data_IF_941041187171
#
_entry.id   IF_941041187171
#
_cell.length_a   1.000
_cell.length_b   1.000
_cell.length_c   1.000
_cell.angle_alpha   90.00
_cell.angle_beta   90.00
_cell.angle_gamma   90.00
#
_symmetry.space_group_name_H-M   'P 1'
#
loop_
_entity.id
_entity.type
_entity.pdbx_description
1 polymer ?
#
# COMPACT_ATOMS: atom_id res chain seq x y z
N UNK A 1 -65.08 -6.44 -60.75
CA UNK A 1 -64.35 -6.52 -61.98
C UNK A 1 -63.28 -5.25 -62.21
N UNK A 2 -61.79 -5.74 -62.52
CA UNK A 2 -61.09 -5.04 -62.58
C UNK A 2 -60.86 -3.46 -62.56
N UNK A 3 -60.03 -2.97 -61.93
CA UNK A 3 -58.19 -3.16 -62.44
C UNK A 3 -57.36 -2.61 -61.61
N UNK A 4 -56.35 -3.35 -61.73
CA UNK A 4 -54.86 -3.11 -60.92
C UNK A 4 -54.42 -2.61 -62.30
N UNK A 5 -53.49 -1.51 -61.95
CA UNK A 5 -52.41 -0.84 -62.38
C UNK A 5 -51.50 -0.05 -61.91
N UNK A 6 -50.06 -0.32 -61.63
CA UNK A 6 -49.01 0.73 -61.97
C UNK A 6 -48.41 1.20 -61.01
N UNK A 7 -47.08 0.84 -60.08
CA UNK A 7 -45.66 1.51 -60.64
C UNK A 7 -44.53 0.82 -59.44
N UNK A 8 -43.40 0.50 -59.86
CA UNK A 8 -42.49 1.15 -59.69
C UNK A 8 -41.34 0.57 -58.38
N UNK A 9 -40.08 0.24 -58.28
CA UNK A 9 -39.23 0.16 -57.17
C UNK A 9 -38.49 -1.19 -57.52
N UNK A 10 -37.64 -0.64 -58.41
CA UNK A 10 -36.47 -1.33 -58.32
C UNK A 10 -34.93 -0.82 -57.97
N UNK A 11 -35.12 -1.77 -56.27
CA UNK A 11 -33.75 -1.24 -55.81
C UNK A 11 -32.19 -1.61 -55.75
N UNK A 12 -32.16 -1.09 -56.54
CA UNK A 12 -30.50 -1.18 -56.41
C UNK A 12 -30.02 -1.18 -55.26
N UNK A 13 -28.70 -2.07 -54.38
CA UNK A 13 -28.22 -1.48 -53.39
C UNK A 13 -27.19 -0.86 -53.48
N UNK A 14 -26.72 0.33 -52.77
CA UNK A 14 -25.66 1.12 -52.72
C UNK A 14 -25.01 0.69 -51.48
N UNK A 15 -23.28 0.23 -51.72
CA UNK A 15 -22.24 -0.04 -50.60
C UNK A 15 -22.11 1.43 -50.06
N UNK A 16 -23.00 1.52 -48.11
CA UNK A 16 -22.58 2.58 -47.33
C UNK A 16 -21.64 2.27 -47.19
N UNK A 17 -20.46 2.95 -47.63
CA UNK A 17 -19.65 4.14 -46.02
C UNK A 17 -18.90 3.22 -45.14
N UNK A 18 -17.09 3.39 -46.03
CA UNK A 18 -16.29 3.30 -44.39
C UNK A 18 -16.95 3.89 -43.11
N UNK A 19 -16.80 2.77 -42.12
CA UNK A 19 -16.57 3.21 -40.76
C UNK A 19 -14.94 3.15 -40.61
N UNK A 20 -14.40 3.90 -40.97
CA UNK A 20 -13.04 3.80 -39.95
C UNK A 20 -12.86 3.22 -38.54
N UNK A 21 -12.61 2.11 -38.19
CA UNK A 21 -12.27 1.86 -36.40
C UNK A 21 -11.74 2.55 -36.26
N UNK A 22 -12.48 3.92 -35.01
CA UNK A 22 -11.28 4.62 -33.64
C UNK A 22 -10.69 3.43 -32.96
N UNK A 23 -9.79 2.51 -33.37
CA UNK A 23 -8.98 2.39 -32.86
C UNK A 23 -8.16 3.31 -31.09
N UNK A 24 -9.03 3.04 -30.63
CA UNK A 24 -9.12 3.32 -29.46
C UNK A 24 -7.11 3.31 -28.82
N UNK A 25 -7.02 4.27 -28.88
CA UNK A 25 -5.04 4.09 -28.39
C UNK A 25 -5.85 3.73 -26.64
N UNK A 26 -4.78 2.74 -26.46
CA UNK A 26 -4.43 1.94 -25.55
C UNK A 26 -3.76 3.21 -25.10
N UNK A 27 -3.89 3.37 -23.76
CA UNK A 27 -2.78 4.38 -22.92
C UNK A 27 -1.15 3.45 -22.79
N UNK A 28 -0.13 4.07 -23.05
CA UNK A 28 0.80 3.60 -23.27
C UNK A 28 1.07 3.08 -21.74
N UNK A 29 1.30 1.57 -22.28
CA UNK A 29 2.41 0.65 -21.47
C UNK A 29 2.98 1.26 -20.40
N UNK A 30 3.67 0.89 -18.71
CA UNK A 30 4.67 1.60 -18.26
C UNK A 30 5.79 1.67 -18.29
N UNK A 31 7.04 2.08 -18.40
CA UNK A 31 7.94 2.54 -18.52
C UNK A 31 8.87 1.77 -19.55
N UNK A 32 9.36 1.89 -20.48
CA UNK A 32 10.22 0.92 -21.96
C UNK A 32 11.92 1.47 -21.31
N UNK A 33 11.72 1.02 -19.90
CA UNK A 33 13.41 1.51 -19.48
C UNK A 33 13.81 -0.46 -19.37
N UNK A 34 14.99 -0.88 -20.51
CA UNK A 34 15.28 -1.71 -20.40
C UNK A 34 16.23 -2.11 -19.07
N UNK A 35 15.55 -3.05 -18.47
CA UNK A 35 15.93 -3.69 -17.40
C UNK A 35 17.37 -4.95 -17.60
N UNK A 36 18.63 -4.26 -17.09
CA UNK A 36 19.73 -4.92 -17.06
C UNK A 36 20.09 -5.25 -15.92
N UNK A 37 20.19 -6.57 -16.06
CA UNK A 37 21.12 -7.37 -14.62
C UNK A 37 22.10 -7.03 -14.31
N UNK A 38 22.09 -6.46 -12.80
CA UNK A 38 23.42 -5.88 -12.18
C UNK A 38 24.51 -6.45 -12.08
N UNK A 39 25.71 -5.77 -12.44
CA UNK A 39 26.83 -6.72 -11.88
C UNK A 39 27.54 -6.56 -10.75
N UNK A 40 28.15 -7.39 -10.38
CA UNK A 40 28.49 -7.45 -8.65
C UNK A 40 27.99 -8.48 -8.17
N UNK A 41 28.41 -8.58 -6.52
CA UNK A 41 27.85 -9.63 -5.95
C UNK A 41 26.15 -9.66 -5.26
N UNK A 42 25.82 -10.46 -5.38
CA UNK A 42 24.21 -9.85 -4.37
C UNK A 42 24.33 -9.98 -3.10
N UNK A 43 23.83 -8.81 -2.30
CA UNK A 43 23.82 -8.89 -1.41
C UNK A 43 23.97 -9.85 -0.38
N UNK A 44 24.30 -9.60 1.09
CA UNK A 44 23.69 -10.75 2.12
C UNK A 44 22.54 -11.23 2.21
N UNK A 45 22.34 -12.34 2.98
CA UNK A 45 20.52 -12.63 2.71
C UNK A 45 20.08 -12.94 4.24
N UNK A 46 19.13 -12.76 4.76
CA UNK A 46 18.00 -13.13 5.91
C UNK A 46 16.95 -13.86 5.56
N UNK A 47 16.64 -15.28 5.68
CA UNK A 47 15.40 -15.55 5.25
C UNK A 47 14.91 -16.66 5.97
N UNK A 48 13.81 -17.36 6.29
CA UNK A 48 12.54 -16.05 6.52
C UNK A 48 12.64 -15.53 7.74
N UNK A 49 12.34 -13.90 7.27
CA UNK A 49 12.43 -13.07 8.45
C UNK A 49 10.81 -12.95 8.75
N UNK A 50 9.86 -13.83 10.16
CA UNK A 50 8.53 -13.03 10.26
C UNK A 50 8.96 -12.06 11.16
N UNK A 51 7.96 -11.01 10.97
CA UNK A 51 8.02 -10.01 11.61
C UNK A 51 6.65 -9.66 12.59
N UNK A 52 6.69 -9.67 13.62
CA UNK A 52 5.47 -9.68 14.57
C UNK A 52 4.87 -8.59 15.26
N UNK A 53 3.93 -8.00 15.14
CA UNK A 53 3.32 -6.92 16.09
C UNK A 53 2.55 -7.62 17.15
N UNK A 54 2.98 -7.15 17.72
CA UNK A 54 1.92 -7.38 19.56
C UNK A 54 0.94 -6.60 19.25
N UNK A 55 -0.23 -6.80 20.48
CA UNK A 55 -1.34 -5.63 20.79
C UNK A 55 -0.46 -4.55 21.48
N UNK A 56 -0.76 -3.36 21.05
CA UNK A 56 -0.86 -2.03 22.26
C UNK A 56 -1.86 -1.63 22.29
N UNK A 57 -1.95 -0.22 23.17
CA UNK A 57 -3.09 0.28 23.91
C UNK A 57 -3.95 0.60 22.82
N UNK A 58 -3.66 0.73 21.82
CA UNK A 58 -5.02 1.55 20.76
C UNK A 58 -4.85 0.10 19.80
N UNK A 59 -4.22 -0.82 19.50
CA UNK A 59 -4.53 -1.94 18.55
C UNK A 59 -4.26 -3.10 18.80
N UNK A 60 -5.36 -4.11 18.56
CA UNK A 60 -5.23 -5.65 18.97
C UNK A 60 -6.17 -6.50 18.07
N UNK A 61 -5.32 -7.41 17.71
CA UNK A 61 -6.24 -8.13 16.85
C UNK A 61 -6.81 -9.18 17.93
N UNK A 62 -8.20 -9.17 18.44
CA UNK A 62 -8.65 -9.81 19.64
C UNK A 62 -9.03 -11.37 19.53
N UNK A 63 -9.92 -11.77 18.02
CA UNK A 63 -9.99 -13.10 17.84
C UNK A 63 -10.06 -13.24 16.17
N UNK A 64 -9.83 -14.30 15.74
CA UNK A 64 -10.40 -14.43 13.91
C UNK A 64 -10.33 -16.27 14.03
N UNK A 65 -11.03 -16.06 12.58
CA UNK A 65 -11.85 -17.28 12.21
C UNK A 65 -12.99 -17.03 11.22
N UNK A 66 -13.50 -18.20 10.41
CA UNK A 66 -14.70 -18.38 10.16
C UNK A 66 -14.49 -17.32 8.93
N UNK A 67 -13.25 -16.78 8.55
CA UNK A 67 -13.26 -16.27 7.00
C UNK A 67 -13.65 -14.65 7.84
N UNK A 68 -13.60 -13.77 9.01
CA UNK A 68 -13.11 -12.60 9.77
C UNK A 68 -12.38 -12.40 10.53
N UNK A 69 -12.20 -11.33 11.00
CA UNK A 69 -11.66 -10.82 11.72
C UNK A 69 -12.14 -9.92 13.06
N UNK A 70 -12.03 -9.95 14.56
CA UNK A 70 -12.40 -8.89 15.40
C UNK A 70 -11.04 -8.29 16.02
N UNK A 71 -10.98 -7.08 15.87
CA UNK A 71 -10.27 -5.95 16.34
C UNK A 71 -10.91 -5.19 17.58
N UNK A 72 -9.28 -4.78 17.98
CA UNK A 72 -9.70 -3.50 18.75
C UNK A 72 -8.91 -2.28 18.21
N UNK A 73 -9.78 -1.35 17.79
CA UNK A 73 -8.78 0.27 17.44
C UNK A 73 -9.31 1.62 18.48
N UNK A 74 -8.77 1.60 19.36
CA UNK A 74 -9.12 2.57 20.56
C UNK A 74 -10.07 2.29 20.99
N UNK A 75 -10.94 3.20 20.82
CA UNK A 75 -12.64 2.75 21.51
C UNK A 75 -13.47 2.11 20.94
N UNK A 76 -12.89 1.38 19.65
CA UNK A 76 -13.73 0.26 18.90
C UNK A 76 -13.39 -0.59 18.78
N UNK A 77 -14.62 -1.66 18.75
CA UNK A 77 -14.71 -3.30 18.50
C UNK A 77 -15.10 -3.32 17.07
N UNK A 78 -14.00 -3.92 16.32
CA UNK A 78 -14.05 -3.64 14.49
C UNK A 78 -14.06 -5.14 14.49
N UNK A 79 -15.43 -5.79 13.42
CA UNK A 79 -14.99 -6.75 12.69
C UNK A 79 -15.09 -6.67 11.17
N UNK A 80 -14.06 -7.43 10.71
CA UNK A 80 -13.77 -7.18 9.38
C UNK A 80 -13.84 -8.55 8.67
N UNK A 81 -13.69 -8.61 7.42
CA UNK A 81 -14.29 -10.39 6.36
C UNK A 81 -12.02 -9.93 6.00
N UNK A 82 -11.25 -11.60 6.58
CA UNK A 82 -10.00 -11.98 6.50
C UNK A 82 -10.37 -13.24 6.12
N UNK A 83 -9.67 -13.50 4.39
CA UNK A 83 -10.42 -15.23 3.98
C UNK A 83 -9.18 -15.86 4.33
N UNK A 84 -8.29 -15.63 4.94
CA UNK A 84 -7.42 -16.71 5.28
C UNK A 84 -7.37 -17.08 6.43
N UNK A 85 -8.14 -16.42 7.24
CA UNK A 85 -8.49 -16.80 8.41
C UNK A 85 -9.51 -17.84 9.24
N UNK A 86 -9.53 -19.18 8.12
CA UNK A 86 -10.37 -20.35 7.70
C UNK A 86 -10.20 -20.75 9.04
N UNK A 87 -9.68 -21.30 10.60
CA UNK A 87 -9.72 -21.71 10.87
C UNK A 87 -10.81 -21.35 12.02
N UNK A 88 -11.57 -21.89 13.02
CA UNK A 88 -12.83 -21.30 13.80
C UNK A 88 -12.29 -20.30 14.99
N UNK A 89 -13.29 -19.60 15.17
CA UNK A 89 -12.84 -18.74 16.01
C UNK A 89 -13.17 -19.39 17.65
N UNK A 90 -12.37 -18.29 18.60
CA UNK A 90 -12.35 -19.05 19.53
C UNK A 90 -12.76 -18.27 20.72
N UNK A 91 -13.39 -17.18 20.51
CA UNK A 91 -14.22 -15.93 21.38
C UNK A 91 -15.69 -16.81 21.14
N UNK A 92 -16.60 -16.70 22.34
CA UNK A 92 -17.36 -16.76 22.25
C UNK A 92 -18.59 -15.77 21.46
N UNK A 93 -19.65 -16.32 20.47
CA UNK A 93 -20.24 -15.43 20.07
C UNK A 93 -20.69 -14.29 20.40
N UNK A 94 -21.03 -14.03 22.13
CA UNK A 94 -21.17 -12.59 22.53
C UNK A 94 -20.13 -12.00 22.88
N UNK A 95 -19.03 -12.38 21.97
CA UNK A 95 -18.28 -11.27 22.31
C UNK A 95 -17.94 -10.44 20.93
N UNK A 96 -18.05 -11.26 19.86
CA UNK A 96 -18.35 -11.06 18.57
C UNK A 96 -19.22 -10.10 18.29
N UNK A 97 -20.77 -9.91 19.03
CA UNK A 97 -21.72 -9.25 19.01
C UNK A 97 -21.61 -7.71 19.77
N UNK A 98 -20.83 -7.86 20.59
CA UNK A 98 -20.26 -6.48 21.03
C UNK A 98 -19.87 -5.40 19.98
N UNK A 99 -19.37 -5.86 18.86
CA UNK A 99 -18.71 -5.06 17.99
C UNK A 99 -19.21 -3.45 17.59
N UNK A 100 -18.72 -2.64 18.03
CA UNK A 100 -19.10 -1.19 17.50
C UNK A 100 -19.23 -0.91 15.76
N UNK A 101 -18.64 -1.57 15.33
CA UNK A 101 -18.89 -1.62 13.66
C UNK A 101 -18.87 -3.01 12.97
N UNK A 102 -19.24 -3.05 11.49
CA UNK A 102 -18.87 -4.76 11.06
C UNK A 102 -18.99 -3.78 9.59
N UNK A 103 -17.76 -4.42 8.73
CA UNK A 103 -17.75 -4.22 7.58
C UNK A 103 -18.50 -5.13 6.78
N UNK A 104 -19.53 -4.69 5.77
CA UNK A 104 -20.03 -5.71 4.89
C UNK A 104 -20.18 -5.06 3.34
N UNK A 105 -19.88 -6.43 2.62
CA UNK A 105 -19.92 -6.07 1.34
C UNK A 105 -18.84 -6.88 0.38
N UNK A 106 -18.55 -6.26 -0.46
CA UNK A 106 -16.93 -6.78 -1.42
C UNK A 106 -16.13 -7.08 -0.54
N UNK A 107 -15.83 -8.70 -0.20
CA UNK A 107 -14.54 -8.14 0.66
C UNK A 107 -12.97 -8.45 -0.22
N UNK A 108 -12.93 -8.21 -1.13
CA UNK A 108 -11.98 -8.14 -1.95
C UNK A 108 -11.29 -6.80 -1.69
N UNK A 109 -9.59 -6.15 -1.55
CA UNK A 109 -9.19 -5.19 -0.94
C UNK A 109 -9.62 -3.99 -0.91
N UNK A 110 -9.89 -3.68 -2.61
CA UNK A 110 -10.34 -2.69 -3.19
C UNK A 110 -11.85 -2.89 -3.26
N UNK A 111 -12.58 -3.67 -2.81
CA UNK A 111 -14.02 -3.73 -3.07
C UNK A 111 -14.66 -2.60 -1.56
N UNK A 112 -16.17 -2.19 -3.02
CA UNK A 112 -16.32 -1.41 -2.09
C UNK A 112 -17.89 -2.34 -1.31
N UNK A 113 -17.93 -1.31 0.40
CA UNK A 113 -18.53 -1.99 0.94
C UNK A 113 -19.61 -1.31 1.63
N UNK A 114 -20.28 -1.55 2.90
CA UNK A 114 -20.65 -1.01 3.86
C UNK A 114 -20.36 -0.93 5.27
N UNK A 115 -20.29 0.15 6.20
CA UNK A 115 -20.35 -0.05 7.64
C UNK A 115 -21.86 -0.75 8.34
N UNK A 116 -21.64 -1.20 8.81
CA UNK A 116 -22.85 -1.57 9.86
C UNK A 116 -22.68 -0.91 11.21
N UNK A 117 -23.18 -0.19 11.94
CA UNK A 117 -22.99 0.18 13.30
C UNK A 117 -24.01 -0.61 14.18
N UNK A 118 -23.48 -1.39 14.83
CA UNK A 118 -24.77 -2.45 15.64
C UNK A 118 -25.27 -1.56 16.80
N UNK A 119 -24.55 -0.97 17.75
CA UNK A 119 -25.14 -0.39 18.65
C UNK A 119 -26.02 1.02 18.95
N UNK A 120 -24.83 2.00 17.95
CA UNK A 120 -25.41 3.62 17.19
C UNK A 120 -24.53 3.89 16.15
N UNK A 121 -25.34 4.85 15.29
CA UNK A 121 -24.30 5.52 14.52
C UNK A 121 -23.03 6.41 15.21
N UNK A 122 -21.90 5.81 14.54
CA UNK A 122 -20.26 6.44 14.77
C UNK A 122 -20.29 7.16 13.41
N UNK A 123 -19.22 8.30 13.78
CA UNK A 123 -18.73 9.21 13.02
C UNK A 123 -17.95 9.02 12.41
N UNK A 124 -17.60 9.19 11.45
CA UNK A 124 -16.23 8.89 9.88
C UNK A 124 -14.90 8.88 10.75
N UNK A 125 -14.36 9.12 11.85
CA UNK A 125 -13.25 9.14 12.11
C UNK A 125 -13.15 8.68 13.64
N UNK A 126 -11.83 8.48 14.69
CA UNK A 126 -11.62 8.59 15.78
C UNK A 126 -10.58 8.56 16.00
N UNK A 127 -9.88 9.16 16.81
CA UNK A 127 -8.99 9.09 17.27
C UNK A 127 -7.70 8.16 17.89
N UNK A 128 -6.47 7.93 17.58
CA UNK A 128 -5.72 7.11 17.55
C UNK A 128 -4.21 7.07 17.80
N UNK A 129 -3.03 6.33 18.45
CA UNK A 129 -2.01 6.73 19.07
C UNK A 129 -1.32 5.52 18.57
N UNK A 130 0.22 6.07 18.25
CA UNK A 130 0.79 4.50 18.24
C UNK A 130 2.47 5.85 18.33
N UNK A 131 2.99 4.64 19.66
CA UNK A 131 4.21 5.25 20.23
C UNK A 131 3.58 6.80 20.01
N UNK A 132 2.93 7.44 20.67
CA UNK A 132 3.03 9.22 21.03
C UNK A 132 2.65 10.13 19.57
N UNK A 133 2.67 8.97 18.60
CA UNK A 133 1.69 9.70 17.30
C UNK A 133 0.39 9.79 17.21
N UNK A 134 -0.59 10.37 16.94
CA UNK A 134 -2.02 10.95 17.30
C UNK A 134 -2.12 10.55 15.70
N UNK A 135 -3.42 9.83 15.44
CA UNK A 135 -4.03 10.03 14.34
C UNK A 135 -4.97 9.48 14.15
N UNK A 136 -5.83 9.43 12.95
CA UNK A 136 -7.63 9.07 13.02
C UNK A 136 -7.25 7.49 12.52
N UNK A 137 -8.35 6.85 12.97
CA UNK A 137 -8.87 5.66 12.16
C UNK A 137 -10.04 6.17 11.73
N UNK A 138 -10.58 5.76 10.73
CA UNK A 138 -11.32 6.14 9.49
C UNK A 138 -12.25 5.02 8.94
N UNK A 139 -13.53 5.35 9.31
CA UNK A 139 -14.58 4.60 8.26
C UNK A 139 -14.56 4.54 7.02
N UNK A 140 -14.21 4.41 5.92
CA UNK A 140 -14.39 4.38 4.79
C UNK A 140 -15.23 3.33 4.28
N UNK A 141 -15.42 3.84 2.46
CA UNK A 141 -16.33 3.02 1.67
C UNK A 141 -15.68 1.51 0.99
N UNK A 142 -14.03 1.41 2.13
CA UNK A 142 -13.75 0.11 2.15
C UNK A 142 -13.28 -0.30 3.15
N UNK A 143 -12.96 -1.63 3.17
CA UNK A 143 -12.61 -2.43 4.07
C UNK A 143 -11.46 -1.83 5.65
N UNK A 144 -10.70 -1.30 4.68
CA UNK A 144 -9.54 -0.15 5.37
C UNK A 144 -10.01 0.54 6.21
N UNK A 145 -9.62 0.50 7.68
CA UNK A 145 -9.83 2.07 8.55
C UNK A 145 -8.91 2.82 8.83
N UNK A 146 -7.83 3.08 7.67
CA UNK A 146 -6.93 4.21 7.80
C UNK A 146 -5.81 3.76 8.22
N UNK A 147 -5.10 2.79 8.73
CA UNK A 147 -4.12 2.65 9.44
C UNK A 147 -3.83 0.71 9.10
N UNK A 148 -2.88 0.06 8.91
CA UNK A 148 -2.25 -1.14 8.59
C UNK A 148 -1.10 -0.99 10.55
N UNK A 149 -1.66 -1.67 11.42
CA UNK A 149 -0.65 -1.68 12.49
C UNK A 149 0.41 -2.47 12.40
N UNK A 150 0.44 -3.52 11.50
CA UNK A 150 1.32 -4.56 11.12
C UNK A 150 2.58 -3.89 11.00
N UNK A 151 2.09 -2.39 9.92
CA UNK A 151 3.73 -1.77 9.44
C UNK A 151 4.26 -1.24 10.43
N UNK A 152 3.93 -1.53 11.91
CA UNK A 152 5.02 -1.16 12.87
C UNK A 152 5.99 -1.51 12.55
N UNK A 153 6.48 -2.44 12.65
CA UNK A 153 7.69 -3.10 12.77
C UNK A 153 8.97 -2.30 12.00
N UNK A 154 8.24 -1.81 10.65
CA UNK A 154 9.23 -1.46 9.66
C UNK A 154 9.22 0.15 10.01
N UNK A 155 7.96 1.01 10.87
CA UNK A 155 8.23 2.35 11.16
C UNK A 155 9.37 2.34 12.07
N UNK A 156 9.98 1.32 13.48
CA UNK A 156 10.50 0.98 14.52
C UNK A 156 12.04 1.00 13.50
N UNK A 157 12.12 0.49 12.56
CA UNK A 157 13.42 -0.01 12.25
C UNK A 157 14.03 1.57 11.44
N UNK A 158 12.90 1.84 10.38
CA UNK A 158 13.21 3.22 10.17
C UNK A 158 13.73 3.91 10.73
N UNK A 159 13.09 4.31 11.91
CA UNK A 159 13.27 5.39 12.99
C UNK A 159 14.69 5.49 13.39
N UNK A 160 14.95 4.06 13.97
CA UNK A 160 15.93 3.63 14.70
C UNK A 160 17.36 4.02 13.60
N UNK A 161 17.20 3.84 12.27
CA UNK A 161 18.03 3.87 10.92
C UNK A 161 18.57 5.37 11.11
N UNK A 162 17.02 6.28 10.97
CA UNK A 162 16.90 7.70 11.07
C UNK A 162 17.90 8.46 12.07
N UNK A 163 17.64 7.90 13.68
CA UNK A 163 17.90 8.47 14.46
C UNK A 163 19.87 8.23 14.70
N UNK A 164 19.98 6.93 14.38
CA UNK A 164 21.52 6.26 14.35
C UNK A 164 22.50 7.02 13.15
N UNK A 165 22.21 7.75 12.07
CA UNK A 165 22.77 8.43 10.71
C UNK A 165 23.36 9.69 11.47
N UNK A 166 23.40 10.02 12.51
CA UNK A 166 24.15 11.29 12.59
C UNK A 166 24.62 12.37 11.88
N UNK A 167 23.19 12.36 11.04
CA UNK A 167 23.30 13.27 9.97
C UNK A 167 22.02 13.73 9.09
N UNK A 168 21.63 14.69 8.78
CA UNK A 168 20.02 14.80 8.22
C UNK A 168 19.47 13.57 6.97
N UNK A 169 18.42 12.81 7.21
CA UNK A 169 18.07 11.88 6.17
C UNK A 169 17.06 11.96 5.31
N UNK A 170 17.17 12.24 4.90
CA UNK A 170 15.87 12.00 3.23
C UNK A 170 14.88 10.70 3.03
N UNK A 171 13.77 11.14 3.72
CA UNK A 171 13.01 9.54 3.08
C UNK A 171 11.82 10.12 1.80
N UNK A 172 11.94 8.86 1.03
CA UNK A 172 11.14 8.81 0.56
C UNK A 172 9.54 7.69 0.98
N UNK A 173 8.65 8.60 0.81
CA UNK A 173 7.44 7.61 0.92
C UNK A 173 6.97 7.33 -0.23
N UNK A 174 6.90 6.43 -1.01
CA UNK A 174 6.03 6.07 -1.76
C UNK A 174 4.54 4.90 -1.66
N UNK A 175 3.71 5.14 -2.30
CA UNK A 175 2.16 4.62 -2.26
C UNK A 175 1.70 4.98 -0.33
N UNK A 176 1.87 6.72 0.06
CA UNK A 176 1.72 6.79 1.51
C UNK A 176 0.90 6.26 1.94
N UNK A 177 -0.24 6.38 1.74
CA UNK A 177 -1.34 6.53 2.31
C UNK A 177 -1.85 7.79 3.00
N UNK A 178 -1.72 6.89 4.28
CA UNK A 178 -2.51 8.22 5.55
C UNK A 178 -1.61 8.61 5.93
N UNK A 179 -0.13 8.38 5.83
CA UNK A 179 1.02 9.03 5.91
C UNK A 179 1.79 8.54 7.08
N UNK A 180 1.66 7.58 8.28
CA UNK A 180 2.04 7.00 9.31
C UNK A 180 3.34 6.85 9.30
N UNK A 181 4.37 5.93 8.22
CA UNK A 181 5.21 6.04 8.26
C UNK A 181 6.10 7.54 7.79
N UNK A 182 5.74 8.35 7.17
CA UNK A 182 5.75 9.87 6.90
C UNK A 182 5.95 10.67 8.22
N UNK A 183 5.00 10.82 8.91
CA UNK A 183 5.29 11.21 10.22
C UNK A 183 5.97 10.86 11.36
N UNK A 184 6.11 9.07 11.42
CA UNK A 184 7.26 8.49 12.21
C UNK A 184 8.50 8.87 11.73
N UNK A 185 8.86 9.08 10.57
CA UNK A 185 9.82 9.78 9.60
C UNK A 185 10.77 11.21 10.16
N UNK A 186 9.30 12.17 9.95
CA UNK A 186 9.87 13.50 10.21
C UNK A 186 9.79 13.99 12.10
N UNK A 187 9.49 12.97 12.86
CA UNK A 187 9.30 12.77 13.87
C UNK A 187 10.78 12.48 14.18
N UNK A 188 11.07 11.06 13.59
CA UNK A 188 12.65 11.31 13.75
C UNK A 188 13.53 11.80 13.62
N UNK A 189 13.47 13.30 13.00
CA UNK A 189 14.16 13.93 12.34
C UNK A 189 14.64 13.99 10.94
N UNK A 190 13.74 13.10 10.11
CA UNK A 190 14.03 13.09 8.38
C UNK A 190 13.13 14.56 7.42
N UNK A 191 13.54 14.98 6.56
CA UNK A 191 13.67 15.51 5.12
C UNK A 191 12.52 14.66 4.71
N UNK A 192 10.85 14.85 4.70
CA UNK A 192 10.04 13.59 3.97
C UNK A 192 9.84 13.73 2.97
N UNK A 193 9.72 13.34 1.83
CA UNK A 193 8.96 13.38 0.36
C UNK A 193 8.24 12.20 0.58
N UNK A 194 6.29 12.58 0.54
CA UNK A 194 5.28 11.55 0.85
C UNK A 194 4.58 11.93 -0.83
N UNK A 195 4.58 10.59 -1.22
CA UNK A 195 3.67 10.26 -2.65
C UNK A 195 2.73 9.40 -2.68
N UNK A 196 1.16 9.83 -3.36
CA UNK A 196 0.41 9.20 -3.33
C UNK A 196 -0.41 9.80 -4.58
N UNK A 197 -1.39 8.69 -5.08
CA UNK A 197 -2.22 8.95 -6.16
C UNK A 197 -3.29 9.89 -5.90
N UNK A 198 -4.06 9.34 -4.71
CA UNK A 198 -5.30 9.33 -4.13
C UNK A 198 -5.13 11.11 -3.71
N UNK A 199 -5.81 12.18 -4.15
CA UNK A 199 -5.57 13.61 -3.18
C UNK A 199 -6.73 13.67 -2.14
N UNK A 200 -6.94 12.36 -1.95
CA UNK A 200 -8.01 12.29 -0.76
C UNK A 200 -6.89 11.61 0.54
N UNK A 201 -6.13 10.64 -0.31
CA UNK A 201 -5.37 9.85 1.02
C UNK A 201 -4.45 10.98 1.54
N UNK A 202 -3.75 12.27 0.78
CA UNK A 202 -3.37 13.25 0.76
C UNK A 202 -3.53 14.24 1.77
N UNK A 203 -5.19 14.20 1.95
CA UNK A 203 -5.94 15.25 2.94
C UNK A 203 -5.96 14.38 3.88
N UNK A 204 -6.11 13.25 3.73
CA UNK A 204 -5.94 12.75 5.64
C UNK A 204 -4.81 12.20 5.81
N UNK A 205 -3.48 12.43 5.10
CA UNK A 205 -2.78 12.24 5.61
C UNK A 205 -1.85 13.79 6.17
N UNK A 206 -2.27 14.86 5.65
CA UNK A 206 -2.01 16.18 6.49
C UNK A 206 -3.34 16.43 7.86
N UNK A 207 -4.30 15.42 7.35
CA UNK A 207 -5.11 15.93 8.77
C UNK A 207 -4.36 15.08 10.11
N UNK A 208 -3.50 13.49 9.98
CA UNK A 208 -2.84 12.91 10.73
C UNK A 208 -1.96 14.11 10.86
N UNK A 209 -0.95 14.66 9.88
CA UNK A 209 -0.06 15.49 10.26
C UNK A 209 -0.60 16.46 11.35
N UNK A 210 -1.23 17.07 11.39
CA UNK A 210 -1.94 18.33 12.54
C UNK A 210 -2.67 17.57 13.97
N UNK A 211 -2.97 16.23 13.78
CA UNK A 211 -3.29 15.52 14.63
C UNK A 211 -2.54 15.13 15.59
N UNK A 212 -1.00 14.96 14.99
CA UNK A 212 0.65 14.71 15.47
C UNK A 212 1.43 15.53 15.79
N UNK A 213 0.82 16.87 15.00
CA UNK A 213 1.24 18.04 15.97
C UNK A 213 2.58 18.32 15.36
N UNK A 214 2.84 18.13 14.00
CA UNK A 214 3.89 17.65 13.27
C UNK A 214 3.78 18.78 12.24
N UNK A 215 2.78 19.56 11.79
CA UNK A 215 2.34 20.75 10.81
C UNK A 215 4.04 21.44 10.71
N UNK A 216 4.91 21.99 11.42
CA UNK A 216 6.49 22.23 11.42
C UNK A 216 7.47 21.14 11.05
N UNK A 217 7.37 20.06 10.84
CA UNK A 217 7.96 19.26 10.15
C UNK A 217 8.31 19.35 8.81
N UNK A 218 9.60 19.00 8.38
CA UNK A 218 9.49 19.18 6.53
C UNK A 218 9.07 18.24 5.88
N UNK A 219 8.04 17.92 5.53
CA UNK A 219 6.98 17.32 4.61
C UNK A 219 6.69 17.50 3.46
N UNK A 220 7.04 17.00 2.81
CA UNK A 220 6.17 17.85 1.32
C UNK A 220 5.87 16.57 0.68
N UNK A 221 4.61 16.81 0.50
CA UNK A 221 3.49 16.11 0.06
C UNK A 221 2.67 16.41 -1.46
N UNK A 222 3.30 15.24 -2.31
CA UNK A 222 3.12 14.99 -3.32
C UNK A 222 1.85 13.90 -3.82
N UNK A 223 0.81 14.49 -4.17
CA UNK A 223 -0.29 14.05 -5.39
C UNK A 223 0.11 13.58 -6.56
N UNK A 224 0.68 12.46 -7.25
CA UNK A 224 1.01 12.07 -8.24
C UNK A 224 1.68 10.24 -8.30
N UNK A 225 0.96 10.21 -9.78
CA UNK A 225 1.51 8.52 -10.36
C UNK A 225 3.06 8.26 -9.32
N UNK A 226 3.29 7.44 -8.47
CA UNK A 226 4.28 6.86 -7.80
C UNK A 226 6.01 6.53 -9.00
N UNK A 227 5.47 5.42 -9.96
CA UNK A 227 6.38 5.88 -10.95
C UNK A 227 6.83 7.03 -11.86
N UNK A 228 5.70 7.57 -12.16
CA UNK A 228 6.07 9.16 -12.70
C UNK A 228 6.83 9.86 -11.97
N UNK A 229 6.54 10.12 -10.89
CA UNK A 229 7.21 11.04 -9.34
C UNK A 229 8.79 10.42 -9.65
N UNK A 230 9.31 8.98 -9.54
CA UNK A 230 10.63 8.21 -9.01
C UNK A 230 11.32 8.77 -10.56
N UNK A 231 10.65 8.14 -11.61
CA UNK A 231 11.41 8.60 -12.79
C UNK A 231 11.80 10.01 -13.19
N UNK A 232 11.17 11.13 -12.67
CA UNK A 232 11.08 12.17 -12.53
C UNK A 232 12.49 13.15 -11.94
N UNK A 233 12.28 11.63 -10.39
CA UNK A 233 13.54 12.42 -9.52
C UNK A 233 14.59 11.63 -10.16
N UNK A 234 14.39 11.01 -10.89
CA UNK A 234 15.77 10.29 -11.17
C UNK A 234 16.47 11.35 -12.34
N UNK A 235 15.99 11.83 -13.07
CA UNK A 235 16.03 12.66 -14.41
C UNK A 235 16.62 13.91 -13.66
N UNK A 236 16.11 14.85 -12.76
CA UNK A 236 16.50 15.63 -11.92
C UNK A 236 18.10 15.50 -10.86
N UNK A 237 18.16 14.33 -11.11
CA UNK A 237 19.33 14.02 -10.29
C UNK A 237 19.21 13.87 -8.34
N UNK A 238 17.97 13.98 -7.88
CA UNK A 238 16.92 13.61 -6.68
C UNK A 238 17.89 12.85 -6.02
N UNK A 239 17.86 12.25 -4.57
CA UNK A 239 18.35 11.40 -3.95
C UNK A 239 17.74 11.26 -2.61
N UNK A 240 17.72 10.32 -2.32
CA UNK A 240 17.08 9.92 -0.92
C UNK A 240 17.96 8.74 -0.32
N UNK A 241 18.08 8.83 1.15
CA UNK A 241 18.61 8.06 2.10
C UNK A 241 17.64 6.38 2.29
N UNK A 242 16.44 7.01 3.12
CA UNK A 242 15.80 5.22 2.95
C UNK A 242 14.29 5.97 1.94
N UNK A 243 14.31 4.56 1.41
CA UNK A 243 12.87 4.58 0.43
C UNK A 243 11.84 3.26 0.73
N UNK A 244 10.58 3.84 0.87
CA UNK A 244 9.87 3.02 1.79
C UNK A 244 8.54 3.05 0.22
N UNK A 245 8.78 1.62 -0.09
CA UNK A 245 7.70 1.48 -1.34
C UNK A 245 6.12 0.37 -0.62
N UNK A 246 5.26 0.49 -0.93
CA UNK A 246 3.93 -0.03 -0.53
C UNK A 246 2.90 -0.32 -1.22
N UNK A 247 3.50 -0.62 -2.73
CA UNK A 247 2.25 -0.27 -3.79
C UNK A 247 1.31 -1.72 -3.90
N UNK A 248 0.22 -1.37 -4.03
CA UNK A 248 -1.08 -2.18 -4.40
C UNK A 248 -1.07 -3.31 -5.46
N UNK A 249 -1.92 -4.46 -5.71
CA UNK A 249 -1.82 -5.13 -6.53
C UNK A 249 -2.01 -4.73 -7.92
N UNK A 250 -2.91 -3.99 -7.91
CA UNK A 250 -3.82 -3.13 -8.71
C UNK A 250 -3.36 -1.76 -8.58
N UNK A 251 -3.52 -0.46 -9.44
CA UNK A 251 -3.77 0.78 -8.77
C UNK A 251 -3.90 1.75 -10.23
N UNK A 252 -4.19 2.67 -9.72
CA UNK A 252 -4.12 3.85 -10.83
C UNK A 252 -3.75 5.72 -10.33
N UNK A 253 -3.01 5.73 -11.26
CA UNK A 253 -2.36 7.23 -11.23
C UNK A 253 -3.71 8.12 -11.09
N UNK A 254 -3.39 9.56 -10.89
CA UNK A 254 -4.41 10.82 -11.13
C UNK A 254 -4.80 11.33 -12.47
N UNK A 255 -4.06 11.51 -13.39
CA UNK A 255 -4.34 10.68 -15.02
C UNK A 255 -4.86 9.93 -15.86
N UNK A 256 -4.73 8.70 -14.77
CA UNK A 256 -5.39 7.35 -15.50
C UNK A 256 -3.99 6.51 -15.63
N UNK A 257 -3.05 6.69 -15.04
CA UNK A 257 -1.80 5.80 -15.40
C UNK A 257 -2.34 4.44 -14.66
N UNK A 258 -2.28 3.24 -15.27
CA UNK A 258 -2.43 1.86 -14.49
C UNK A 258 -1.23 1.27 -14.00
N UNK A 259 -1.33 1.14 -13.13
CA UNK A 259 -0.38 0.35 -11.75
C UNK A 259 -0.71 -1.36 -11.54
N UNK A 260 0.58 -2.10 -12.11
CA UNK A 260 0.12 -3.87 -11.87
C UNK A 260 1.42 -4.01 -11.41
N UNK A 261 1.22 -4.62 -9.76
CA UNK A 261 2.71 -5.27 -9.30
C UNK A 261 3.63 -5.87 -10.00
N UNK A 262 3.08 -7.05 -10.57
CA UNK A 262 3.96 -7.91 -11.27
C UNK A 262 4.47 -7.24 -12.66
N UNK A 263 4.14 -6.06 -13.17
CA UNK A 263 4.33 -5.49 -14.25
C UNK A 263 5.43 -4.79 -14.11
N UNK A 264 5.02 -3.66 -13.51
CA UNK A 264 5.73 -2.59 -13.08
C UNK A 264 6.82 -2.63 -11.85
N UNK A 265 6.55 -3.25 -10.80
CA UNK A 265 7.04 -3.19 -9.89
C UNK A 265 8.80 -3.25 -10.05
N UNK A 266 9.42 -3.96 -10.73
CA UNK A 266 11.34 -4.54 -11.45
C UNK A 266 11.49 -3.08 -11.79
N UNK A 267 10.78 -2.28 -12.68
CA UNK A 267 11.18 -1.19 -12.98
C UNK A 267 11.41 0.31 -12.20
N UNK A 268 10.29 0.11 -11.22
CA UNK A 268 10.22 1.24 -10.01
C UNK A 268 10.97 0.84 -8.85
N UNK A 269 11.31 -1.04 -8.92
CA UNK A 269 12.68 -0.83 -7.94
C UNK A 269 14.24 -0.47 -8.50
N UNK A 270 14.31 -0.63 -9.82
CA UNK A 270 15.25 -0.13 -10.54
C UNK A 270 15.86 1.40 -10.17
N UNK A 271 14.40 1.99 -10.57
CA UNK A 271 14.73 3.37 -10.61
C UNK A 271 15.29 3.92 -8.58
N UNK A 272 14.02 3.25 -7.75
CA UNK A 272 14.83 3.36 -6.40
C UNK A 272 16.06 3.67 -6.04
N UNK A 273 16.70 2.69 -6.70
CA UNK A 273 18.08 2.24 -6.78
C UNK A 273 18.59 3.65 -6.86
N UNK A 274 18.60 3.92 -8.38
CA UNK A 274 19.33 4.70 -9.21
C UNK A 274 19.31 6.21 -8.53
N UNK A 275 18.09 6.61 -7.51
CA UNK A 275 17.76 7.55 -6.55
C UNK A 275 17.87 7.56 -5.24
N UNK A 276 19.09 6.76 -4.71
CA UNK A 276 19.44 6.23 -3.67
C UNK A 276 20.97 7.53 -3.47
N UNK A 277 20.89 8.01 -2.23
CA UNK A 277 22.48 9.20 -1.96
C UNK A 277 23.28 7.82 -1.58
N UNK A 278 24.96 8.30 -2.21
CA UNK A 278 26.11 7.66 -1.74
C UNK A 278 26.15 6.77 -0.59
N UNK A 279 25.37 7.41 0.40
CA UNK A 279 25.65 6.80 1.93
C UNK A 279 23.81 6.03 2.38
N UNK A 280 23.03 5.34 1.20
CA UNK A 280 22.00 4.77 1.95
C UNK A 280 21.88 3.90 2.80
N UNK A 281 20.79 4.35 3.55
CA UNK A 281 20.43 3.70 4.78
C UNK A 281 19.71 2.27 4.41
N UNK A 282 18.82 2.42 3.73
CA UNK A 282 17.46 1.24 3.19
C UNK A 282 16.63 1.64 1.96
N UNK A 283 16.06 0.38 1.62
CA UNK A 283 14.80 0.08 0.85
C UNK A 283 14.26 -1.12 1.44
N UNK A 284 12.79 -0.64 1.70
CA UNK A 284 11.87 -1.54 2.08
C UNK A 284 10.84 -1.23 1.12
N UNK A 285 10.29 -2.74 0.63
CA UNK A 285 9.14 -2.86 -0.03
C UNK A 285 8.33 -4.10 0.75
N UNK A 286 7.06 -3.22 0.87
CA UNK A 286 5.83 -3.90 1.54
C UNK A 286 5.07 -4.28 0.05
N UNK A 287 4.12 -5.43 0.53
CA UNK A 287 3.34 -6.24 -0.15
C UNK A 287 2.03 -6.93 -0.22
N UNK A 288 0.86 -7.00 -0.25
CA UNK A 288 -0.46 -7.25 -0.06
C UNK A 288 -1.22 -8.50 -0.66
N UNK A 289 -0.60 -8.72 -1.39
CA UNK A 289 -0.87 -9.40 -2.66
C UNK A 289 0.12 -10.95 -2.07
N UNK A 290 -0.71 -11.46 -1.46
CA UNK A 290 -0.02 -12.61 -0.37
C UNK A 290 -0.17 -13.99 -1.14
N UNK A 291 -0.53 -14.18 -2.59
CA UNK A 291 -0.71 -14.86 -3.81
C UNK A 291 0.12 -15.42 -4.39
N UNK A 292 1.50 -14.74 -4.02
CA UNK A 292 2.98 -14.64 -4.09
C UNK A 292 3.62 -14.96 -3.07
N UNK A 293 5.00 -15.79 -3.30
CA UNK A 293 5.79 -15.46 -2.27
C UNK A 293 6.65 -14.88 -1.93
N UNK A 294 7.06 -14.44 -0.70
CA UNK A 294 8.41 -13.38 -0.12
C UNK A 294 9.46 -14.18 -0.79
N UNK A 295 10.00 -15.25 -1.51
CA UNK A 295 10.80 -15.30 -2.45
C UNK A 295 10.87 -14.43 -3.57
N UNK A 296 9.68 -13.98 -4.09
CA UNK A 296 9.44 -13.39 -5.41
C UNK A 296 10.03 -12.10 -5.36
N UNK A 297 9.50 -11.43 -4.16
CA UNK A 297 10.10 -9.72 -4.11
C UNK A 297 11.60 -10.12 -3.65
N UNK A 298 11.70 -11.12 -2.62
CA UNK A 298 13.32 -11.21 -1.93
C UNK A 298 14.77 -10.93 -3.49
N UNK A 299 13.86 -12.06 -4.42
CA UNK A 299 15.19 -11.93 -5.11
C UNK A 299 15.33 -10.90 -6.29
N UNK A 300 13.77 -10.75 -6.50
CA UNK A 300 13.46 -9.14 -7.27
C UNK A 300 14.76 -7.87 -6.42
N UNK A 301 14.76 -8.30 -5.00
CA UNK A 301 15.72 -6.78 -3.88
C UNK A 301 16.84 -7.49 -4.35
N UNK A 302 17.23 -8.55 -4.38
CA UNK A 302 18.85 -9.22 -4.12
C UNK A 302 18.88 -8.83 -5.55
N UNK A 303 18.62 -8.89 -7.09
CA UNK A 303 18.92 -8.43 -8.15
C UNK A 303 19.32 -7.18 -8.44
N UNK A 304 18.06 -6.14 -8.13
CA UNK A 304 18.22 -4.96 -7.98
C UNK A 304 19.04 -4.50 -7.16
N UNK A 305 19.63 -5.01 -6.06
CA UNK A 305 20.47 -4.22 -5.31
C UNK A 305 22.41 -4.87 -5.39
N UNK A 306 22.32 -6.02 -6.25
CA UNK A 306 23.65 -6.57 -6.30
C UNK A 306 24.70 -5.47 -6.93
N UNK A 307 26.10 -5.40 -6.40
CA UNK A 307 26.83 -4.80 -6.02
C UNK A 307 27.03 -3.82 -5.26
N UNK A 308 26.19 -3.18 -4.50
CA UNK A 308 25.82 -2.64 -3.10
C UNK A 308 26.48 -3.18 -2.25
N UNK A 309 26.47 -4.27 -1.99
CA UNK A 309 27.18 -4.56 -0.83
C UNK A 309 25.28 -4.96 0.10
N UNK A 310 26.11 -4.85 1.76
CA UNK A 310 24.92 -4.97 2.77
C UNK A 310 23.93 -6.37 2.50
N UNK A 311 22.45 -6.00 3.42
CA UNK A 311 22.04 -7.51 3.37
C UNK A 311 20.38 -6.90 2.87
N UNK A 312 20.14 -7.91 2.49
CA UNK A 312 18.08 -8.40 2.26
C UNK A 312 17.97 -9.01 3.04
N UNK A 313 16.39 -8.65 3.73
CA UNK A 313 16.29 -9.72 4.66
C UNK A 313 14.58 -9.46 4.30
N UNK A 314 13.56 -10.57 4.23
CA UNK A 314 12.37 -10.82 3.21
C UNK A 314 11.59 -11.50 4.42
N UNK A 315 10.33 -11.78 4.33
CA UNK A 315 9.63 -12.66 4.92
C UNK A 315 8.02 -12.00 5.16
N UNK A 316 6.92 -12.34 6.19
CA UNK A 316 6.23 -11.84 6.44
C UNK A 316 5.67 -11.16 7.62
N UNK A 317 4.81 -10.05 7.65
CA UNK A 317 4.35 -9.32 8.73
C UNK A 317 3.15 -10.21 9.44
N UNK A 318 3.23 -10.44 10.69
CA UNK A 318 2.43 -11.26 11.29
C UNK A 318 1.57 -10.11 12.20
N UNK A 319 0.11 -10.61 12.96
CA UNK A 319 -0.63 -10.22 14.24
C UNK A 319 -1.06 -11.03 14.38
N UNK A 320 -0.74 -11.62 15.77
CA UNK A 320 -0.85 -12.37 17.00
C UNK A 320 -1.81 -12.05 17.94
N UNK A 321 -2.92 -12.91 17.74
CA UNK A 321 -4.21 -12.70 18.66
C UNK A 321 -3.99 -12.84 19.76
N UNK A 322 -5.20 -12.30 20.80
CA UNK A 322 -4.81 -12.30 21.98
C UNK A 322 -5.66 -13.10 22.82
N UNK A 323 -7.02 -14.56 21.45
CA UNK A 323 -7.37 -14.82 21.98
C UNK A 323 -7.09 -16.52 22.13
N UNK A 324 -6.71 -17.39 21.01
CA UNK A 324 -5.97 -18.52 20.85
C UNK A 324 -4.85 -18.71 20.58
N UNK A 325 -3.73 -17.52 20.53
CA UNK A 325 -2.75 -16.55 19.77
C UNK A 325 -2.10 -17.23 18.56
N UNK A 326 -3.03 -17.25 17.79
CA UNK A 326 -2.69 -17.76 16.43
C UNK A 326 -2.36 -16.43 15.62
N UNK A 327 -1.70 -16.62 14.81
CA UNK A 327 -0.34 -16.11 14.23
C UNK A 327 -1.41 -15.74 12.81
N UNK A 328 -1.62 -14.24 11.97
CA UNK A 328 -2.30 -14.03 11.03
C UNK A 328 -1.54 -13.24 10.10
N UNK A 329 -1.23 -13.45 9.21
CA UNK A 329 0.04 -13.53 8.09
C UNK A 329 -0.99 -12.05 7.24
N UNK A 330 -0.23 -11.10 7.53
CA UNK A 330 -0.86 -9.75 6.85
C UNK A 330 -0.21 -9.31 5.33
N UNK A 331 1.00 -9.06 5.11
CA UNK A 331 1.76 -9.13 4.58
C UNK A 331 3.06 -9.58 4.08
N UNK A 332 3.69 -9.12 2.82
CA UNK A 332 4.95 -9.75 2.53
C UNK A 332 6.04 -8.44 2.72
N UNK A 333 7.23 -8.21 3.15
CA UNK A 333 8.06 -7.48 2.87
C UNK A 333 9.48 -8.03 2.31
N UNK A 334 9.87 -7.23 1.61
CA UNK A 334 11.84 -7.54 1.67
C UNK A 334 12.72 -5.86 1.47
N UNK A 335 13.62 -6.08 2.50
CA UNK A 335 14.24 -4.58 2.83
C UNK A 335 15.57 -5.36 2.92
N UNK A 336 15.64 -4.09 2.06
CA UNK A 336 17.37 -4.02 1.37
C UNK A 336 18.19 -3.12 2.65
N UNK A 337 18.78 -2.96 3.57
CA UNK A 337 19.70 -2.15 4.08
C UNK A 337 21.36 -2.61 3.99
N UNK A 338 21.68 -1.10 3.88
CA UNK A 338 23.15 -1.18 4.00
C UNK A 338 23.88 -1.57 4.79
N UNK A 339 25.21 -1.77 4.18
CA UNK A 339 26.47 -2.85 5.54
C UNK A 339 27.31 -1.53 6.06
#
# INVERSE_FOLDING_TARGET
MNTSRDRRGDHRAEPSGSAAAQASREPARPSERPLVRREGPLPGERLPLILEVAPNEDYALLDSGDGEKLEQYGPYRIVRPEGQAIWRKALPAQEWQRADAVFTGNTDEEGMGRWRFPKAPLGETWPMRHDGIDYLGRFTSFRHVGVFPEQASHWDHMEALIRAAGRPVKVLNLFGYTGLASLVAARAGAEVTHVDASKKAIGWARENQEMARLTGKPIRWICEDAMKFAEREERRGSRYDIILLDPPAYGRGPKGEVWQLFDDLPALVDICRSILTPKPLAVVLTAYSIRASFFAIHALMRDAFAGMGGRVESGELVIREKSAGRALSTSLFSRWVAG
#
